data_IF_118623561223
#
_entry.id   IF_118623561223
#
_cell.length_a   1.000
_cell.length_b   1.000
_cell.length_c   1.000
_cell.angle_alpha   90.00
_cell.angle_beta   90.00
_cell.angle_gamma   90.00
#
_symmetry.space_group_name_H-M   'P 1'
#
loop_
_entity.id
_entity.type
_entity.pdbx_description
1 polymer ?
#
# COMPACT_ATOMS: atom_id res chain seq x y z
N UNK A 1 -40.32 -74.75 38.80
CA UNK A 1 -39.86 -74.43 38.98
C UNK A 1 -39.36 -72.75 38.20
N UNK A 2 -39.29 -71.82 38.76
CA UNK A 2 -39.36 -70.07 38.12
C UNK A 2 -38.39 -69.87 37.91
N UNK A 3 -38.09 -69.53 37.04
CA UNK A 3 -36.86 -68.04 36.46
C UNK A 3 -37.22 -66.77 36.26
N UNK A 4 -36.29 -66.08 36.84
CA UNK A 4 -37.12 -64.80 37.66
C UNK A 4 -35.98 -64.12 36.41
N UNK A 5 -36.63 -62.54 35.58
CA UNK A 5 -35.99 -61.84 35.83
C UNK A 5 -34.63 -61.07 35.54
N UNK A 6 -34.48 -59.82 34.78
CA UNK A 6 -33.81 -58.91 33.94
C UNK A 6 -32.64 -59.01 33.23
N UNK A 7 -32.03 -58.46 32.02
CA UNK A 7 -31.23 -56.92 32.44
C UNK A 7 -32.16 -56.30 31.08
N UNK A 8 -32.99 -54.83 30.87
CA UNK A 8 -32.81 -53.94 29.37
C UNK A 8 -31.98 -53.60 29.71
N UNK A 9 -30.70 -53.38 28.78
CA UNK A 9 -29.53 -52.46 28.90
C UNK A 9 -29.10 -51.61 27.61
N UNK A 10 -29.42 -50.40 26.73
CA UNK A 10 -28.53 -50.32 26.00
C UNK A 10 -29.51 -48.64 25.31
N UNK A 11 -29.17 -48.27 25.80
CA UNK A 11 -29.23 -46.85 25.87
C UNK A 11 -28.00 -46.47 24.71
N UNK A 12 -28.73 -46.15 23.24
CA UNK A 12 -28.28 -45.52 22.26
C UNK A 12 -27.37 -44.30 22.56
N UNK A 13 -26.37 -44.23 21.54
CA UNK A 13 -25.92 -42.98 21.02
C UNK A 13 -24.49 -42.57 21.77
N UNK A 14 -23.62 -41.86 20.77
CA UNK A 14 -23.77 -40.88 20.49
C UNK A 14 -22.73 -40.49 19.75
N UNK A 15 -22.56 -41.47 18.60
CA UNK A 15 -21.73 -41.04 17.05
C UNK A 15 -22.24 -39.70 16.85
N UNK A 16 -23.06 -39.23 16.04
CA UNK A 16 -23.85 -38.29 14.82
C UNK A 16 -23.75 -36.77 15.67
N UNK A 17 -23.15 -36.50 17.27
CA UNK A 17 -23.07 -35.18 17.64
C UNK A 17 -21.98 -35.10 17.94
N UNK A 18 -20.79 -35.92 17.85
CA UNK A 18 -19.43 -35.97 17.85
C UNK A 18 -18.82 -35.70 16.49
N UNK A 19 -19.63 -36.22 15.63
CA UNK A 19 -19.00 -35.63 14.42
C UNK A 19 -19.44 -34.14 13.49
N UNK A 20 -20.42 -34.18 13.95
CA UNK A 20 -21.45 -32.79 13.47
C UNK A 20 -20.35 -31.62 14.62
N UNK A 21 -19.81 -31.38 15.84
CA UNK A 21 -19.51 -30.43 16.23
C UNK A 21 -17.41 -31.04 15.55
N UNK A 22 -17.05 -31.74 15.65
CA UNK A 22 -15.59 -31.71 14.42
C UNK A 22 -16.53 -31.21 12.98
N UNK A 23 -16.91 -31.39 12.02
CA UNK A 23 -17.09 -30.75 11.40
C UNK A 23 -17.38 -29.02 11.22
N UNK A 24 -18.29 -28.59 12.24
CA UNK A 24 -18.57 -27.32 12.76
C UNK A 24 -17.31 -26.74 13.20
N UNK A 25 -16.53 -27.29 13.59
CA UNK A 25 -15.11 -26.80 14.01
C UNK A 25 -14.04 -26.65 13.10
N UNK A 26 -14.13 -27.52 12.35
CA UNK A 26 -13.04 -27.83 11.18
C UNK A 26 -13.86 -26.28 10.16
N UNK A 27 -15.05 -26.34 9.31
CA UNK A 27 -15.62 -25.44 9.21
C UNK A 27 -15.21 -23.95 9.36
N UNK A 28 -15.89 -23.80 10.56
CA UNK A 28 -15.21 -22.42 11.53
C UNK A 28 -13.67 -22.37 11.40
N UNK A 29 -13.08 -22.99 11.32
CA UNK A 29 -11.82 -22.43 11.39
C UNK A 29 -10.53 -22.65 9.87
N UNK A 30 -11.84 -23.01 9.11
CA UNK A 30 -11.40 -23.07 7.61
C UNK A 30 -12.03 -21.44 7.06
N UNK A 31 -13.24 -21.26 7.62
CA UNK A 31 -13.90 -19.68 7.35
C UNK A 31 -12.67 -18.78 8.12
N UNK A 32 -12.17 -18.87 9.58
CA UNK A 32 -11.44 -17.70 10.13
C UNK A 32 -10.01 -18.15 9.34
N UNK A 33 -9.43 -19.13 8.70
CA UNK A 33 -8.32 -18.91 7.59
C UNK A 33 -8.15 -18.23 7.04
N UNK A 34 -9.62 -17.76 6.18
CA UNK A 34 -9.53 -17.21 5.36
C UNK A 34 -9.19 -15.57 4.86
N UNK A 35 -9.23 -15.00 5.69
CA UNK A 35 -8.59 -14.08 6.49
C UNK A 35 -7.46 -13.86 7.50
N UNK A 36 -6.00 -13.93 7.50
CA UNK A 36 -4.95 -14.03 8.99
C UNK A 36 -4.56 -12.33 9.01
N UNK A 37 -5.27 -12.21 10.18
CA UNK A 37 -4.41 -10.82 10.83
C UNK A 37 -4.74 -10.09 10.64
N UNK A 38 -5.71 -8.79 11.10
CA UNK A 38 -5.82 -7.50 11.14
C UNK A 38 -4.66 -7.26 12.32
N UNK A 39 -3.67 -6.36 11.97
CA UNK A 39 -2.69 -5.50 13.00
C UNK A 39 -3.09 -4.33 13.29
N UNK A 40 -3.60 -3.79 14.75
CA UNK A 40 -3.75 -2.48 14.61
C UNK A 40 -2.66 -1.60 14.64
N UNK A 41 -2.63 -1.10 13.64
CA UNK A 41 -1.36 -0.22 13.14
C UNK A 41 -1.56 1.18 13.79
N UNK A 42 -0.39 2.04 14.38
CA UNK A 42 -0.81 3.34 14.62
C UNK A 42 -1.26 4.31 14.29
N UNK A 43 -2.04 3.74 13.36
CA UNK A 43 -2.53 4.69 11.98
C UNK A 43 -3.82 4.34 11.59
N UNK A 44 -4.31 3.00 12.02
CA UNK A 44 -5.75 3.07 12.29
C UNK A 44 -5.94 1.85 11.13
N UNK A 45 -4.54 1.20 10.81
CA UNK A 45 -4.81 0.60 9.69
C UNK A 45 -5.40 -0.70 9.28
N UNK A 46 -6.17 -1.35 8.47
CA UNK A 46 -6.56 -2.63 8.32
C UNK A 46 -5.52 -3.44 6.54
N UNK A 47 -4.68 -4.36 7.43
CA UNK A 47 -4.31 -5.39 5.76
C UNK A 47 -5.21 -6.34 6.22
N UNK A 48 -4.98 -6.80 5.13
CA UNK A 48 -5.29 -7.78 4.44
C UNK A 48 -4.90 -8.95 3.63
N UNK A 49 -4.11 -10.36 3.60
CA UNK A 49 -3.42 -10.90 2.76
C UNK A 49 -4.35 -11.67 2.35
N UNK A 50 -5.00 -12.08 1.08
CA UNK A 50 -5.71 -13.09 0.86
C UNK A 50 -4.96 -14.42 0.17
N UNK A 51 -5.33 -15.58 0.19
CA UNK A 51 -4.94 -16.90 0.13
C UNK A 51 -4.48 -17.16 -1.09
N UNK A 52 -5.40 -16.18 -2.53
CA UNK A 52 -4.87 -16.13 -3.38
C UNK A 52 -3.54 -15.81 -3.94
N UNK A 53 -3.04 -14.89 -2.54
CA UNK A 53 -1.62 -13.92 -2.89
C UNK A 53 -0.37 -15.21 -3.06
N UNK A 54 -0.45 -16.68 -2.92
CA UNK A 54 0.25 -17.57 -2.78
C UNK A 54 1.03 -17.53 -3.89
N UNK A 55 2.49 -17.35 -3.53
CA UNK A 55 4.24 -16.95 -3.99
C UNK A 55 3.83 -18.26 -5.05
N UNK A 56 3.54 -18.08 -6.73
CA UNK A 56 4.48 -19.14 -7.69
C UNK A 56 5.78 -19.00 -6.78
N UNK A 57 6.22 -20.56 -6.83
CA UNK A 57 7.48 -20.94 -5.96
C UNK A 57 8.60 -20.79 -7.31
N UNK A 58 9.26 -19.51 -7.52
CA UNK A 58 10.01 -19.17 -8.71
C UNK A 58 9.88 -17.69 -9.04
N UNK A 59 8.80 -16.65 -9.40
CA UNK A 59 8.61 -15.39 -9.86
C UNK A 59 9.15 -14.39 -9.49
N UNK A 60 10.20 -13.21 -10.63
CA UNK A 60 10.49 -12.70 -9.81
C UNK A 60 9.48 -11.66 -9.19
N UNK A 61 9.47 -10.67 -8.34
CA UNK A 61 8.47 -10.25 -8.00
C UNK A 61 7.95 -9.08 -9.10
N UNK A 62 6.77 -8.91 -9.34
CA UNK A 62 5.95 -8.31 -10.12
C UNK A 62 5.31 -7.08 -9.75
N UNK A 63 5.09 -6.30 -10.31
CA UNK A 63 4.11 -5.04 -10.26
C UNK A 63 2.88 -5.60 -10.22
N UNK A 64 2.14 -4.98 -8.68
CA UNK A 64 1.04 -5.72 -9.25
C UNK A 64 -0.50 -4.47 -9.60
N UNK A 65 -1.57 -5.00 -9.94
CA UNK A 65 -2.20 -3.99 -10.25
C UNK A 65 -3.03 -3.57 -9.33
N UNK A 66 -3.03 -2.02 -9.24
CA UNK A 66 -3.62 -1.28 -8.12
C UNK A 66 -4.84 -1.06 -8.40
N UNK A 67 -6.16 -0.96 -7.14
CA UNK A 67 -7.44 -0.51 -7.11
C UNK A 67 -7.65 0.62 -6.33
N UNK A 68 -7.69 1.82 -6.80
CA UNK A 68 -8.02 2.96 -5.52
C UNK A 68 -9.83 2.62 -4.54
N UNK A 69 -10.04 1.91 -3.92
CA UNK A 69 -10.93 2.27 -3.17
C UNK A 69 -11.47 3.30 -2.05
N UNK A 70 -12.55 3.42 -2.17
CA UNK A 70 -13.14 4.78 -1.21
C UNK A 70 -12.40 4.45 0.32
N UNK A 71 -11.86 3.78 0.98
CA UNK A 71 -11.46 3.72 2.08
C UNK A 71 -10.00 2.92 1.80
N UNK A 72 -9.87 2.21 0.73
CA UNK A 72 -7.97 2.07 0.78
C UNK A 72 -7.88 1.32 -0.56
N UNK A 73 -6.52 0.68 -0.70
CA UNK A 73 -6.14 -0.01 -1.92
C UNK A 73 -5.73 -1.26 -1.99
N UNK A 74 -6.42 -2.00 -3.16
CA UNK A 74 -6.37 -3.02 -3.40
C UNK A 74 -5.76 -3.46 -3.78
N UNK A 75 -4.65 -4.47 -4.21
CA UNK A 75 -3.70 -5.08 -5.06
C UNK A 75 -4.27 -6.49 -5.83
N UNK A 76 -4.07 -6.20 -7.14
CA UNK A 76 -4.32 -7.52 -7.51
C UNK A 76 -3.17 -8.39 -8.53
N UNK A 77 -2.97 -9.44 -8.81
CA UNK A 77 -2.44 -10.20 -9.98
C UNK A 77 -2.45 -9.67 -11.01
N UNK A 78 -1.53 -9.23 -11.92
CA UNK A 78 -1.81 -8.57 -13.13
C UNK A 78 -1.98 -9.95 -13.98
N UNK A 79 -1.87 -11.28 -13.79
CA UNK A 79 -2.00 -12.15 -14.91
C UNK A 79 -3.58 -13.47 -14.47
N UNK A 80 -3.41 -13.31 -13.51
CA UNK A 80 -4.86 -14.22 -12.57
C UNK A 80 -6.04 -13.18 -12.58
N UNK A 81 -5.37 -12.07 -12.27
CA UNK A 81 -7.14 -11.27 -11.55
C UNK A 81 -7.43 -11.20 -9.92
N UNK A 82 -6.64 -11.88 -9.60
CA UNK A 82 -6.85 -12.60 -8.42
C UNK A 82 -6.50 -11.76 -7.31
N UNK A 83 -7.28 -11.34 -6.10
CA UNK A 83 -6.93 -9.92 -5.15
C UNK A 83 -5.49 -11.13 -4.57
N UNK A 84 -4.27 -10.07 -4.42
CA UNK A 84 -3.58 -10.41 -3.49
C UNK A 84 -3.38 -9.47 -2.01
N UNK A 85 -3.85 -8.48 -1.87
CA UNK A 85 -3.71 -7.51 -0.85
C UNK A 85 -4.87 -6.42 -0.90
N UNK A 86 -5.14 -6.30 0.44
CA UNK A 86 -5.71 -5.17 0.72
C UNK A 86 -5.72 -4.34 1.83
N UNK A 87 -5.55 -2.91 1.60
CA UNK A 87 -4.65 -1.81 2.75
C UNK A 87 -5.73 -0.58 3.08
N UNK A 88 -6.16 -0.73 4.21
CA UNK A 88 -7.33 0.23 4.41
C UNK A 88 -6.87 1.23 5.98
N UNK A 89 -7.37 2.52 5.92
CA UNK A 89 -6.89 3.09 7.09
C UNK A 89 -7.90 3.86 7.26
N UNK A 90 -8.43 3.94 8.53
CA UNK A 90 -9.30 4.32 8.84
C UNK A 90 -9.62 6.21 8.83
N UNK A 91 -11.18 6.54 8.66
CA UNK A 91 -11.08 7.93 8.18
C UNK A 91 -10.08 8.49 7.11
N UNK A 92 -9.42 7.84 6.16
CA UNK A 92 -8.30 8.30 5.22
C UNK A 92 -8.87 7.25 3.94
N UNK A 93 -8.71 8.27 2.85
CA UNK A 93 -8.38 7.57 1.47
C UNK A 93 -7.37 8.02 0.74
N UNK A 94 -6.95 6.90 0.31
CA UNK A 94 -5.75 6.66 -0.65
C UNK A 94 -6.07 8.29 -1.97
N UNK A 95 -5.68 9.24 -2.51
CA UNK A 95 -5.75 9.81 -3.53
C UNK A 95 -4.87 9.65 -4.77
N UNK A 96 -3.82 8.72 -4.40
CA UNK A 96 -2.98 8.38 -5.54
C UNK A 96 -2.19 6.94 -5.40
N UNK A 97 -2.20 6.25 -6.24
CA UNK A 97 -1.09 5.14 -5.72
C UNK A 97 0.04 4.69 -7.04
N UNK A 98 0.82 4.19 -7.19
CA UNK A 98 1.88 4.11 -8.09
C UNK A 98 2.15 2.31 -7.53
N UNK A 99 2.43 1.61 -8.48
CA UNK A 99 2.82 0.00 -8.42
C UNK A 99 4.08 0.12 -8.41
N UNK A 100 4.95 -0.51 -8.03
CA UNK A 100 6.27 -0.55 -7.55
C UNK A 100 6.97 -2.23 -7.75
N UNK A 101 8.17 -2.83 -8.21
CA UNK A 101 8.13 -3.96 -8.47
C UNK A 101 7.82 -4.72 -7.42
N UNK A 102 7.27 -5.95 -6.61
CA UNK A 102 6.57 -6.65 -5.59
C UNK A 102 5.91 -5.56 -4.31
N UNK A 103 5.78 -4.50 -4.99
CA UNK A 103 5.26 -3.31 -3.64
C UNK A 103 4.38 -2.22 -4.25
N UNK A 104 3.56 -1.13 -3.68
CA UNK A 104 2.89 -0.26 -3.98
C UNK A 104 3.15 0.60 -3.16
N UNK A 105 2.69 2.27 -3.54
CA UNK A 105 3.18 3.21 -2.63
C UNK A 105 1.96 4.00 -3.21
N UNK A 106 1.60 4.45 -1.92
CA UNK A 106 0.01 5.08 -2.06
C UNK A 106 0.41 6.60 -1.30
N UNK A 107 -0.20 7.59 -1.86
CA UNK A 107 -0.75 9.28 -1.00
C UNK A 107 -1.88 9.10 -0.34
N UNK A 108 -1.87 9.72 0.64
CA UNK A 108 -3.31 9.64 1.06
C UNK A 108 -3.74 11.40 1.06
N UNK A 109 -5.29 11.15 1.68
CA UNK A 109 -5.58 12.89 1.68
C UNK A 109 -5.24 13.69 2.85
N UNK A 110 -4.84 12.92 3.78
CA UNK A 110 -4.23 13.23 5.29
C UNK A 110 -2.35 13.51 4.69
N UNK A 111 -2.06 13.44 3.90
CA UNK A 111 -0.63 14.00 3.06
C UNK A 111 -0.02 12.59 3.83
N UNK A 112 -0.05 11.31 4.20
CA UNK A 112 0.07 10.51 4.75
C UNK A 112 0.99 9.37 3.31
N UNK A 113 2.26 8.83 3.51
CA UNK A 113 2.70 8.22 2.02
C UNK A 113 3.28 7.02 2.70
N UNK A 114 2.39 5.74 2.09
CA UNK A 114 2.80 4.54 2.60
C UNK A 114 3.14 3.59 1.77
N UNK A 115 4.41 2.86 1.81
CA UNK A 115 4.76 1.94 0.76
C UNK A 115 4.27 0.25 1.61
N UNK A 116 3.55 -0.56 0.76
CA UNK A 116 2.82 -1.61 1.07
C UNK A 116 3.55 -2.74 0.42
N UNK A 117 3.82 -3.61 0.94
CA UNK A 117 5.05 -4.80 0.51
C UNK A 117 5.15 -6.17 0.68
N UNK A 118 4.60 -7.30 -0.33
CA UNK A 118 4.19 -8.71 -0.10
C UNK A 118 5.67 -9.27 -0.63
N UNK A 119 6.92 -9.90 0.97
CA UNK A 119 8.21 -10.28 0.67
C UNK A 119 7.86 -11.63 1.43
N UNK A 120 8.19 -12.55 1.02
CA UNK A 120 8.07 -13.68 1.26
C UNK A 120 6.77 -14.24 2.17
N UNK A 121 5.98 -14.07 1.33
CA UNK A 121 4.27 -14.42 2.46
C UNK A 121 4.50 -13.41 3.30
N UNK A 122 5.10 -12.47 3.72
CA UNK A 122 4.95 -11.46 4.84
C UNK A 122 4.57 -10.15 4.11
N UNK A 123 3.46 -9.53 4.59
CA UNK A 123 2.94 -8.18 3.74
C UNK A 123 3.50 -7.21 5.14
N UNK A 124 3.93 -6.27 4.21
CA UNK A 124 4.30 -4.96 5.37
C UNK A 124 3.93 -3.58 5.11
N UNK A 125 3.93 -2.53 5.82
CA UNK A 125 3.01 -1.90 5.26
C UNK A 125 4.95 -0.03 6.21
N UNK A 126 5.12 0.72 5.58
CA UNK A 126 5.94 1.67 6.12
C UNK A 126 5.19 3.23 6.15
N UNK A 127 5.11 4.01 6.56
CA UNK A 127 4.53 5.40 6.66
C UNK A 127 5.33 6.68 6.56
N UNK A 128 5.24 7.69 5.78
CA UNK A 128 6.17 8.83 6.15
C UNK A 128 4.99 9.89 5.77
N UNK A 129 5.46 11.18 6.42
CA UNK A 129 4.41 12.09 6.48
C UNK A 129 4.74 12.67 4.80
N UNK A 130 4.25 13.07 3.99
CA UNK A 130 4.72 14.27 2.99
C UNK A 130 4.57 15.77 3.76
N UNK A 131 5.86 16.38 3.98
CA UNK A 131 6.23 17.98 4.00
C UNK A 131 5.61 19.24 3.34
N UNK A 132 5.14 19.68 3.89
CA UNK A 132 4.66 20.64 2.78
C UNK A 132 2.86 19.97 2.81
N UNK A 133 2.60 18.97 3.31
CA UNK A 133 1.09 18.35 2.90
C UNK A 133 -0.16 19.71 3.73
N UNK A 134 0.73 19.97 5.23
CA UNK A 134 -0.02 20.53 5.97
C UNK A 134 -1.40 21.43 5.74
N UNK A 135 -2.53 20.80 6.18
CA UNK A 135 -4.01 20.47 6.20
C UNK A 135 -5.02 21.94 6.05
N UNK A 136 -4.12 22.68 5.32
CA UNK A 136 -4.41 24.09 4.80
C UNK A 136 -5.58 23.38 3.54
N UNK A 137 -6.48 24.87 3.46
CA UNK A 137 -7.12 24.44 2.20
C UNK A 137 -6.33 24.49 0.84
N UNK A 138 -5.33 25.67 0.87
CA UNK A 138 -4.80 24.99 -0.25
C UNK A 138 -3.71 24.15 -0.86
N UNK A 139 -3.49 23.08 -0.09
CA UNK A 139 -3.28 22.16 -0.18
C UNK A 139 -4.07 20.82 -0.22
N UNK A 140 -5.32 20.78 -0.18
CA UNK A 140 -6.65 20.05 -0.69
C UNK A 140 -6.97 20.77 -2.33
N UNK A 141 -6.71 22.00 -2.14
CA UNK A 141 -6.78 22.82 -3.95
C UNK A 141 -6.02 22.05 -4.72
N UNK A 142 -4.31 21.44 -4.48
CA UNK A 142 -3.00 21.12 -5.21
C UNK A 142 -2.92 19.80 -4.66
N UNK A 143 -3.30 19.02 -4.58
CA UNK A 143 -2.58 17.30 -3.96
C UNK A 143 -1.32 17.02 -4.49
N UNK A 144 -0.23 17.24 -3.53
CA UNK A 144 0.84 16.67 -4.40
C UNK A 144 0.65 15.80 -5.36
N UNK A 145 1.82 15.25 -6.05
CA UNK A 145 1.44 14.42 -6.84
C UNK A 145 2.88 13.10 -6.50
N UNK A 146 2.39 11.76 -6.32
CA UNK A 146 3.67 10.81 -6.28
C UNK A 146 3.85 9.80 -7.75
N UNK A 147 5.23 10.40 -7.81
CA UNK A 147 6.49 9.85 -8.86
C UNK A 147 7.18 9.26 -8.39
N UNK A 148 7.83 7.89 -8.90
CA UNK A 148 8.53 6.50 -8.92
C UNK A 148 9.68 6.95 -9.19
N UNK A 149 10.96 7.03 -8.94
CA UNK A 149 12.28 7.51 -9.53
C UNK A 149 13.27 6.18 -9.47
N UNK A 150 13.77 6.40 -10.51
CA UNK A 150 14.86 5.54 -10.60
C UNK A 150 14.63 4.32 -11.09
N UNK A 151 15.40 3.36 -11.17
CA UNK A 151 15.40 1.66 -11.60
C UNK A 151 15.70 0.98 -10.27
N UNK A 152 15.52 -0.04 -9.71
CA UNK A 152 14.77 -0.98 -8.58
C UNK A 152 16.09 -0.69 -7.51
N UNK A 153 16.08 -0.50 -6.70
CA UNK A 153 14.81 -0.54 -5.79
C UNK A 153 14.35 0.89 -5.96
N UNK A 154 14.68 1.71 -6.49
CA UNK A 154 14.04 3.28 -6.79
C UNK A 154 13.61 3.89 -5.90
N UNK A 155 13.01 4.93 -5.98
CA UNK A 155 12.75 5.99 -4.93
C UNK A 155 11.60 6.55 -5.13
N UNK A 156 10.50 6.73 -3.98
CA UNK A 156 9.52 7.68 -4.35
C UNK A 156 9.40 9.01 -3.97
N UNK A 157 9.22 9.64 -4.73
CA UNK A 157 9.02 11.58 -5.06
C UNK A 157 7.38 11.75 -4.75
N UNK A 158 7.34 12.91 -3.56
CA UNK A 158 5.77 13.40 -3.29
C UNK A 158 6.72 15.05 -4.15
N UNK A 159 5.65 15.31 -5.06
CA UNK A 159 5.67 16.90 -5.70
C UNK A 159 4.91 17.48 -5.11
N UNK A 160 4.54 18.26 -4.10
CA UNK A 160 4.38 19.78 -4.08
C UNK A 160 4.50 21.19 -4.29
N UNK A 161 3.76 21.91 -4.51
CA UNK A 161 4.02 23.38 -4.94
C UNK A 161 5.76 23.78 -4.73
N UNK A 162 5.62 23.44 -2.91
CA UNK A 162 7.22 24.22 -1.84
C UNK A 162 8.03 23.08 -2.40
N UNK A 163 7.81 21.87 -1.97
CA UNK A 163 8.96 20.82 -1.82
C UNK A 163 8.55 20.02 -3.20
N UNK A 164 9.97 19.09 -3.17
CA UNK A 164 9.93 17.42 -3.61
C UNK A 164 10.35 16.69 -2.44
N UNK A 165 9.97 15.76 -2.03
CA UNK A 165 10.92 14.82 -0.44
C UNK A 165 10.30 13.76 -1.52
N UNK A 166 11.77 12.71 -1.36
CA UNK A 166 12.04 11.10 -2.03
C UNK A 166 12.32 10.64 -1.03
N UNK A 167 11.57 9.10 -0.96
CA UNK A 167 11.87 8.37 0.12
C UNK A 167 12.29 7.16 -0.54
N UNK A 168 13.11 6.21 0.08
CA UNK A 168 13.55 4.92 -0.71
C UNK A 168 12.27 4.23 -0.62
N UNK A 169 12.39 3.08 -1.53
CA UNK A 169 10.56 2.38 -1.55
C UNK A 169 10.65 1.57 -0.73
N UNK A 170 11.78 0.76 -0.07
CA UNK A 170 11.78 -0.62 0.46
C UNK A 170 11.53 -0.28 1.81
N UNK A 171 11.51 0.97 2.89
CA UNK A 171 11.30 1.24 4.04
C UNK A 171 10.53 2.66 4.51
N UNK A 172 10.79 3.46 3.45
CA UNK A 172 10.31 4.68 3.23
C UNK A 172 11.33 5.52 3.93
N UNK A 173 12.65 5.30 4.12
CA UNK A 173 13.72 6.03 4.76
C UNK A 173 13.78 7.26 3.52
N UNK A 174 14.08 8.34 4.61
CA UNK A 174 14.17 10.10 4.03
C UNK A 174 15.73 9.77 2.95
N UNK A 175 15.45 9.78 1.91
CA UNK A 175 16.64 10.25 0.58
C UNK A 175 16.93 11.60 0.73
N UNK A 176 16.08 12.38 0.48
CA UNK A 176 16.38 13.67 -0.05
C UNK A 176 15.07 14.70 -0.42
N UNK A 177 15.21 16.02 0.08
CA UNK A 177 14.31 16.56 -0.20
C UNK A 177 14.85 18.37 -0.67
N UNK A 178 13.89 19.23 -1.95
CA UNK A 178 14.32 20.01 -2.68
C UNK A 178 13.04 20.98 -2.49
N UNK A 179 13.52 21.86 -1.63
CA UNK A 179 12.36 23.30 -2.07
C UNK A 179 12.78 23.64 -3.34
N UNK A 180 11.60 24.24 -3.63
CA UNK A 180 10.79 25.16 -4.71
C UNK A 180 11.85 26.38 -5.14
N UNK A 181 12.51 26.95 -4.11
CA UNK A 181 13.79 28.62 -3.99
C UNK A 181 12.56 29.52 -3.74
N UNK A 182 12.89 30.24 -3.44
CA UNK A 182 12.42 32.26 -3.23
C UNK A 182 12.11 32.39 -5.03
N UNK A 183 10.46 32.59 -4.40
CA UNK A 183 9.76 33.35 -5.89
C UNK A 183 9.82 31.76 -7.08
N UNK A 184 9.90 30.84 -6.66
CA UNK A 184 9.43 30.06 -7.07
C UNK A 184 8.31 28.91 -6.62
N UNK A 185 7.76 28.04 -7.49
CA UNK A 185 6.87 26.59 -7.36
C UNK A 185 6.80 25.49 -7.92
N UNK A 186 6.99 24.42 -7.62
CA UNK A 186 6.91 23.57 -8.52
C UNK A 186 5.43 23.02 -9.18
N UNK A 187 5.38 22.79 -10.32
CA UNK A 187 4.10 22.01 -10.87
C UNK A 187 3.99 20.91 -11.12
N UNK A 188 3.31 20.33 -10.18
CA UNK A 188 3.14 18.93 -10.06
C UNK A 188 2.33 17.87 -11.06
N UNK A 189 1.66 18.71 -12.05
CA UNK A 189 1.46 18.12 -13.10
C UNK A 189 1.46 18.67 -14.49
N UNK A 190 2.90 19.13 -14.67
CA UNK A 190 3.49 19.40 -15.82
C UNK A 190 4.93 18.90 -15.45
N UNK A 191 4.54 17.45 -15.78
CA UNK A 191 6.15 16.15 -15.19
C UNK A 191 6.42 15.76 -16.71
N UNK A 192 7.67 15.45 -16.73
CA UNK A 192 8.41 14.34 -17.78
C UNK A 192 9.12 13.15 -17.18
N UNK A 193 9.32 12.13 -17.90
CA UNK A 193 10.25 11.08 -17.48
C UNK A 193 11.00 10.93 -18.22
N UNK A 194 12.19 10.63 -18.42
CA UNK A 194 13.48 10.11 -19.30
C UNK A 194 14.46 9.21 -18.42
N UNK A 195 14.98 8.22 -18.95
CA UNK A 195 16.22 7.63 -18.20
C UNK A 195 16.27 7.49 -16.82
N UNK A 196 15.56 7.46 -15.90
CA UNK A 196 15.56 7.53 -14.11
C UNK A 196 15.12 8.75 -13.98
N UNK A 197 15.39 9.92 -14.74
CA UNK A 197 15.59 11.00 -14.51
C UNK A 197 13.83 11.93 -14.43
N UNK A 198 13.34 12.92 -13.28
CA UNK A 198 12.20 13.59 -13.46
C UNK A 198 12.32 15.03 -13.63
N UNK A 199 11.62 14.93 -14.38
CA UNK A 199 11.74 17.00 -15.14
C UNK A 199 10.23 16.98 -14.56
N UNK A 200 10.33 18.88 -13.76
CA UNK A 200 9.35 19.25 -13.52
C UNK A 200 9.52 20.44 -13.61
N UNK A 201 7.98 20.97 -14.69
CA UNK A 201 8.12 22.72 -14.45
C UNK A 201 8.34 23.03 -13.15
N UNK A 202 8.89 24.54 -13.26
CA UNK A 202 8.85 25.50 -12.25
C UNK A 202 8.00 26.97 -12.47
N UNK A 203 7.33 27.31 -12.14
CA UNK A 203 6.56 28.39 -12.14
C UNK A 203 7.32 29.28 -11.22
N UNK A 204 7.99 30.54 -12.02
CA UNK A 204 9.24 31.58 -10.99
C UNK A 204 8.65 33.04 -11.47
N UNK A 205 8.86 33.84 -10.63
CA UNK A 205 9.02 35.01 -10.96
C UNK A 205 9.32 35.13 -11.97
N UNK A 206 9.15 36.78 -12.76
CA UNK A 206 9.41 37.60 -14.12
C UNK A 206 10.84 37.48 -13.70
N UNK A 207 11.59 37.75 -15.50
CA UNK A 207 12.73 37.93 -14.91
C UNK A 207 13.54 36.68 -14.28
N UNK A 208 12.72 35.65 -14.36
CA UNK A 208 14.11 34.56 -13.37
C UNK A 208 14.60 33.44 -14.68
N UNK A 209 15.37 33.18 -15.31
CA UNK A 209 16.29 32.46 -16.37
C UNK A 209 15.25 31.44 -16.83
N UNK A 210 15.17 31.05 -18.34
CA UNK A 210 13.90 29.66 -18.31
C UNK A 210 14.65 28.54 -17.77
N UNK A 211 16.08 28.67 -17.73
CA UNK A 211 16.59 26.93 -17.26
C UNK A 211 16.29 26.87 -15.53
N UNK A 212 15.89 27.90 -14.99
CA UNK A 212 15.27 27.76 -13.60
C UNK A 212 14.11 27.38 -13.60
N UNK A 213 13.37 27.33 -14.67
CA UNK A 213 11.86 26.71 -14.48
C UNK A 213 11.63 25.73 -15.09
N UNK A 214 12.91 24.52 -15.15
CA UNK A 214 12.70 23.34 -14.90
C UNK A 214 13.60 23.24 -13.69
N UNK A 215 13.27 21.74 -13.15
CA UNK A 215 13.66 20.84 -12.08
C UNK A 215 14.02 19.34 -12.37
N UNK A 216 15.20 19.15 -12.12
CA UNK A 216 15.93 17.65 -12.76
C UNK A 216 15.55 16.84 -11.14
N UNK A 217 15.23 15.94 -11.16
CA UNK A 217 15.59 14.72 -10.23
C UNK A 217 16.20 13.32 -10.27
N UNK A 218 16.62 12.48 -9.46
CA UNK A 218 16.87 11.42 -10.05
C UNK A 218 16.38 10.56 -8.32
N UNK A 219 16.36 9.06 -8.14
CA UNK A 219 16.55 8.46 -7.20
C UNK A 219 17.77 9.06 -5.85
N UNK A 220 18.51 9.48 -6.29
CA UNK A 220 20.01 9.57 -5.95
C UNK A 220 19.90 10.70 -5.17
N UNK A 221 19.79 11.71 -6.09
CA UNK A 221 19.74 13.33 -5.74
C UNK A 221 19.32 14.10 -7.10
N UNK A 222 18.90 15.50 -6.42
CA UNK A 222 18.22 16.53 -6.89
C UNK A 222 19.39 16.96 -7.87
N UNK A 223 19.23 16.66 -8.91
CA UNK A 223 20.11 17.91 -10.32
C UNK A 223 20.14 19.20 -10.16
N UNK A 224 21.54 20.04 -10.05
CA UNK A 224 21.54 21.75 -9.83
C UNK A 224 20.79 22.27 -11.21
#
# INVERSE_FOLDING_TARGET
>A
MATADTVRGGRGTPFPASLALLLTTLLLVLLAAAARHVQHAPFGDRLTLHAAARPAHSGAARAPRLHLARGGLEAYDPETGARRWTYARDGHRPLQARPALGAAVALWDDGLVTGTALRHGTLSVWHRGAPGWAGTPAARRAPGTLQLLGAQPGAVAVVTPRLVTTYALGDGGLRWHREAGSGCAFDSSRTARRTGVLLIARHCAPGTPWTSRIAAFSADSPFA
#
